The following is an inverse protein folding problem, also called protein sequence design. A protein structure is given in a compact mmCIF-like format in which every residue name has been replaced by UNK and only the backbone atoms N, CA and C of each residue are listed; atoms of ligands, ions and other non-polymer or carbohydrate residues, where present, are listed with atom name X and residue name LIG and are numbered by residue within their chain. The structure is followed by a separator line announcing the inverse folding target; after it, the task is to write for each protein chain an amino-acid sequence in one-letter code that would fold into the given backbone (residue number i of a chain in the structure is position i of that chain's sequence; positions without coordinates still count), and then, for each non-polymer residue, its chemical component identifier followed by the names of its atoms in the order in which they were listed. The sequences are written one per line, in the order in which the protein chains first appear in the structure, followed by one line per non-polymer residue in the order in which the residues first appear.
data_IF_042945967068
#
_entry.id   IF_042945967068
#
_cell.length_a   1.000
_cell.length_b   1.000
_cell.length_c   1.000
_cell.angle_alpha   90.00
_cell.angle_beta   90.00
_cell.angle_gamma   90.00
#
_symmetry.space_group_name_H-M   'P 1'
#
loop_
_entity.id
_entity.type
_entity.pdbx_description
1 polymer ?
#
# COMPACT_ATOMS: atom_id res chain seq x y z
N UNK A 1 -23.57 -0.33 8.68
CA UNK A 1 -23.15 -0.33 7.45
C UNK A 1 -23.16 1.13 7.53
N UNK A 2 -24.52 1.52 7.41
CA UNK A 2 -24.37 2.99 7.29
C UNK A 2 -24.11 3.99 7.84
N UNK A 3 -23.59 3.66 8.63
CA UNK A 3 -22.85 4.39 10.02
C UNK A 3 -21.46 5.05 9.97
N UNK A 4 -20.99 3.87 8.96
CA UNK A 4 -19.49 3.91 8.78
C UNK A 4 -19.57 4.33 7.57
N UNK A 5 -20.41 4.11 6.44
CA UNK A 5 -20.21 4.92 5.02
C UNK A 5 -20.60 6.72 5.42
N UNK A 6 -21.56 6.64 5.97
CA UNK A 6 -21.81 8.22 6.30
C UNK A 6 -20.82 9.03 6.24
N UNK A 7 -20.09 8.88 7.57
CA UNK A 7 -18.51 9.74 7.73
C UNK A 7 -18.15 10.03 6.49
N UNK A 8 -17.51 8.73 5.58
CA UNK A 8 -16.95 8.56 4.95
C UNK A 8 -17.39 9.49 3.56
N UNK A 9 -18.61 9.56 3.41
CA UNK A 9 -19.26 9.93 2.30
C UNK A 9 -19.37 11.77 2.56
N UNK A 10 -19.53 12.00 3.66
CA UNK A 10 -19.15 13.63 4.32
C UNK A 10 -17.91 14.32 3.61
N UNK A 11 -17.12 13.66 4.21
CA UNK A 11 -15.74 14.03 3.74
C UNK A 11 -14.91 13.80 2.09
N UNK A 12 -15.96 13.09 0.94
CA UNK A 12 -15.52 12.50 0.05
C UNK A 12 -15.41 14.18 -0.76
N UNK A 13 -15.94 15.21 -0.69
CA UNK A 13 -15.98 16.37 -1.69
C UNK A 13 -14.88 16.72 -1.36
N UNK A 14 -13.85 17.04 -0.45
CA UNK A 14 -12.90 18.02 0.16
C UNK A 14 -11.73 16.84 -0.07
N UNK A 15 -11.77 15.51 0.23
CA UNK A 15 -10.91 14.34 -0.18
C UNK A 15 -10.51 14.52 -1.78
N UNK A 16 -11.40 14.12 -2.81
CA UNK A 16 -11.36 13.87 -4.03
C UNK A 16 -10.42 15.10 -4.42
N UNK A 17 -10.52 16.23 -4.72
CA UNK A 17 -9.65 17.25 -5.05
C UNK A 17 -8.06 17.47 -4.29
N UNK A 18 -8.43 17.42 -3.28
CA UNK A 18 -6.76 17.31 -2.61
C UNK A 18 -6.10 16.08 -2.97
N UNK A 19 -6.55 14.58 -3.29
CA UNK A 19 -5.90 13.38 -4.08
C UNK A 19 -5.59 13.80 -5.61
N UNK A 20 -6.03 14.92 -6.20
CA UNK A 20 -6.19 15.44 -7.36
C UNK A 20 -5.05 16.53 -7.66
N UNK A 21 -4.47 17.00 -6.60
CA UNK A 21 -3.63 17.76 -6.40
C UNK A 21 -1.98 17.15 -6.01
N UNK A 22 -2.55 16.16 -5.04
CA UNK A 22 -1.62 14.97 -4.63
C UNK A 22 -0.98 14.69 -5.33
N UNK A 23 -1.86 14.01 -6.17
CA UNK A 23 -1.41 12.84 -7.49
C UNK A 23 -0.42 14.00 -8.72
N UNK A 24 -0.91 14.71 -8.68
CA UNK A 24 -0.41 15.64 -9.74
C UNK A 24 1.13 16.25 -9.47
N UNK A 25 1.20 16.80 -8.07
CA UNK A 25 2.20 17.80 -7.93
C UNK A 25 2.69 16.87 -6.55
N UNK A 26 3.05 15.60 -6.09
CA UNK A 26 3.27 14.64 -5.01
C UNK A 26 3.93 15.80 -4.13
N UNK A 27 5.40 15.64 -4.78
CA UNK A 27 5.99 17.23 -3.71
C UNK A 27 6.04 17.82 -3.58
N UNK A 28 5.42 18.99 -4.04
CA UNK A 28 4.87 20.25 -3.73
C UNK A 28 3.79 20.34 -2.75
N UNK A 29 2.77 19.08 -2.68
CA UNK A 29 1.97 19.33 -2.19
C UNK A 29 1.87 18.84 -0.88
N UNK A 30 2.66 17.82 -1.04
CA UNK A 30 3.23 17.51 0.71
C UNK A 30 3.97 17.86 1.53
N UNK A 31 4.68 18.90 0.77
CA UNK A 31 5.89 19.67 1.64
C UNK A 31 4.91 20.81 2.13
N UNK A 32 3.89 21.54 1.18
CA UNK A 32 2.98 22.42 1.78
C UNK A 32 2.30 22.09 2.93
N UNK A 33 1.06 21.06 2.60
CA UNK A 33 0.66 20.25 3.91
C UNK A 33 1.48 19.89 4.68
N UNK A 34 2.46 19.38 5.11
CA UNK A 34 3.39 19.12 5.59
C UNK A 34 3.70 20.74 7.01
N UNK A 35 3.86 21.72 6.17
CA UNK A 35 4.67 22.53 6.98
C UNK A 35 3.04 23.89 7.12
N UNK A 36 1.98 23.72 6.25
CA UNK A 36 0.71 23.97 6.99
C UNK A 36 0.52 23.59 8.49
N UNK A 37 0.60 22.45 8.49
CA UNK A 37 0.08 21.54 9.73
C UNK A 37 0.59 21.91 11.02
N UNK A 38 1.98 22.51 10.69
CA UNK A 38 2.67 23.13 12.03
C UNK A 38 3.05 21.43 13.03
N UNK A 39 3.36 20.61 12.46
CA UNK A 39 3.62 19.27 13.34
C UNK A 39 2.20 18.43 13.83
N UNK A 40 1.26 19.02 13.74
CA UNK A 40 -0.16 18.05 13.78
C UNK A 40 -0.32 17.01 13.13
N UNK A 41 -0.46 15.53 13.27
CA UNK A 41 -0.82 14.93 12.65
C UNK A 41 -2.54 14.44 12.18
N UNK A 42 -3.34 15.42 12.38
CA UNK A 42 -4.48 15.76 12.12
C UNK A 42 -5.33 15.17 10.37
N UNK A 43 -4.87 16.48 9.63
CA UNK A 43 -5.05 16.05 8.51
C UNK A 43 -4.77 15.27 7.55
N UNK A 44 -3.13 14.65 8.31
CA UNK A 44 -2.58 13.54 7.43
C UNK A 44 -3.61 11.96 7.97
N UNK A 45 -3.45 12.01 9.23
CA UNK A 45 -4.20 10.50 9.59
C UNK A 45 -5.64 11.03 9.03
N UNK A 46 -6.59 12.06 9.20
CA UNK A 46 -7.80 11.93 8.43
C UNK A 46 -8.00 11.42 6.95
N UNK A 47 -6.63 12.03 6.13
CA UNK A 47 -6.80 11.58 4.98
C UNK A 47 -6.13 10.04 4.48
N UNK A 48 -5.40 9.69 5.11
CA UNK A 48 -5.32 7.86 5.02
C UNK A 48 -6.23 7.61 5.55
N UNK A 49 -7.07 7.83 6.74
CA UNK A 49 -8.11 7.08 7.17
C UNK A 49 -9.06 7.15 6.07
N UNK A 50 -9.32 8.00 5.60
CA UNK A 50 -10.84 8.17 4.18
C UNK A 50 -10.24 7.23 3.11
N UNK A 51 -9.02 6.87 2.83
CA UNK A 51 -8.13 6.02 1.74
C UNK A 51 -8.45 4.81 1.97
N UNK A 52 -7.76 4.43 3.48
CA UNK A 52 -8.25 2.97 3.92
C UNK A 52 -9.58 2.75 4.01
N UNK A 53 -10.98 3.78 4.36
CA UNK A 53 -11.85 3.60 4.48
C UNK A 53 -12.78 2.56 2.93
N UNK A 54 -12.24 3.64 2.03
CA UNK A 54 -12.52 3.79 0.27
C UNK A 54 -12.08 2.11 0.21
N UNK A 55 -11.27 2.30 -0.06
CA UNK A 55 -10.21 1.11 -0.39
C UNK A 55 -10.48 -0.26 0.42
N UNK A 56 -10.77 -0.28 1.37
CA UNK A 56 -11.78 -1.71 2.15
C UNK A 56 -13.07 -1.61 1.89
N UNK A 57 -14.08 -0.46 1.12
CA UNK A 57 -15.28 -0.92 0.86
C UNK A 57 -14.67 -1.17 -0.43
N UNK A 58 -14.26 -1.12 -1.26
CA UNK A 58 -13.84 -1.87 -2.96
C UNK A 58 -13.36 -3.11 -2.52
N UNK A 59 -13.35 -3.33 -1.54
CA UNK A 59 -12.48 -5.19 -1.20
C UNK A 59 -13.69 -5.65 -0.25
N UNK A 60 -14.66 -4.66 -0.04
CA UNK A 60 -15.42 -5.78 0.88
C UNK A 60 -16.45 -7.39 0.20
N UNK A 61 -16.59 -7.16 -1.33
CA UNK A 61 -17.17 -8.07 -1.57
C UNK A 61 -16.25 -9.54 -1.96
N UNK A 62 -14.91 -9.50 -1.22
CA UNK A 62 -13.83 -10.65 -1.10
C UNK A 62 -13.89 -10.82 0.36
N UNK A 63 -14.58 -10.13 1.41
CA UNK A 63 -14.65 -10.79 2.65
C UNK A 63 -15.40 -12.13 2.74
N UNK A 64 -15.40 -13.41 3.21
CA UNK A 64 -15.78 -14.68 3.47
C UNK A 64 -16.92 -14.41 3.99
N UNK A 65 -18.01 -15.08 3.71
CA UNK A 65 -19.67 -14.58 5.10
C UNK A 65 -19.21 -14.92 6.09
N UNK A 66 -18.17 -15.97 6.27
CA UNK A 66 -18.07 -16.97 7.70
C UNK A 66 -17.13 -15.97 9.05
N UNK A 67 -16.37 -15.24 8.17
CA UNK A 67 -15.51 -14.61 8.78
C UNK A 67 -15.82 -13.15 9.83
N UNK A 68 -15.45 -12.99 11.07
CA UNK A 68 -16.59 -11.77 12.01
C UNK A 68 -15.20 -10.79 11.16
N UNK A 69 -16.34 -9.70 10.42
CA UNK A 69 -15.67 -8.87 10.06
C UNK A 69 -15.09 -7.88 10.65
N UNK A 70 -15.77 -7.51 11.67
CA UNK A 70 -15.46 -6.76 13.08
C UNK A 70 -13.56 -7.07 13.15
N UNK A 71 -13.65 -8.30 13.58
CA UNK A 71 -12.15 -9.02 14.07
C UNK A 71 -10.84 -8.44 13.21
N UNK A 72 -11.81 -9.16 11.32
CA UNK A 72 -10.97 -9.02 10.31
C UNK A 72 -10.24 -7.74 10.28
N UNK A 73 -10.83 -6.58 10.40
CA UNK A 73 -11.09 -5.06 10.38
C UNK A 73 -9.84 -4.60 11.11
N UNK A 74 -10.42 -4.87 12.44
CA UNK A 74 -9.67 -4.56 13.49
C UNK A 74 -8.24 -4.63 13.43
N UNK A 75 -7.54 -6.26 13.44
CA UNK A 75 -6.51 -6.97 13.08
C UNK A 75 -5.61 -6.39 12.11
N UNK A 76 -6.65 -6.06 10.67
CA UNK A 76 -5.86 -5.50 9.88
C UNK A 76 -5.43 -4.41 9.76
N UNK A 77 -6.32 -3.78 10.67
CA UNK A 77 -5.97 -2.05 10.68
C UNK A 77 -4.99 -1.56 12.60
N UNK A 78 -5.28 -2.45 13.27
CA UNK A 78 -4.11 -2.45 13.95
C UNK A 78 -2.60 -2.71 13.57
N UNK A 79 -2.36 -3.52 12.85
CA UNK A 79 -1.65 -4.45 11.86
C UNK A 79 -0.94 -3.41 11.27
N UNK A 80 -1.54 -2.55 10.68
CA UNK A 80 -1.22 -1.64 8.85
C UNK A 80 -1.07 -0.08 9.78
N UNK A 81 -1.63 0.30 11.25
CA UNK A 81 -0.71 1.17 12.22
C UNK A 81 0.63 0.85 12.74
N UNK A 82 0.47 0.23 13.22
CA UNK A 82 1.91 -0.38 13.07
C UNK A 82 3.16 -0.87 12.50
N UNK A 83 2.59 -1.13 11.33
CA UNK A 83 3.30 -0.67 10.12
C UNK A 83 3.81 0.31 9.85
N UNK A 84 2.92 1.05 9.48
CA UNK A 84 3.06 2.71 9.02
C UNK A 84 4.02 3.48 9.84
N UNK A 85 4.01 2.97 11.34
CA UNK A 85 4.22 4.24 12.32
C UNK A 85 6.08 3.06 12.21
N UNK A 86 6.61 2.02 12.14
CA UNK A 86 7.58 1.44 12.16
C UNK A 86 8.52 1.89 10.98
N UNK A 87 7.88 1.94 9.60
CA UNK A 87 8.57 1.84 8.86
C UNK A 87 8.50 3.44 8.40
N UNK A 88 7.33 4.27 8.97
CA UNK A 88 7.73 5.94 9.06
C UNK A 88 9.06 6.33 10.19
N UNK A 89 9.60 5.38 11.00
CA UNK A 89 10.56 5.61 11.89
C UNK A 89 11.78 5.32 11.32
N UNK A 90 12.25 4.08 10.24
CA UNK A 90 12.74 4.01 9.72
C UNK A 90 13.50 4.52 8.36
N UNK A 91 12.44 4.95 7.74
CA UNK A 91 12.89 6.45 6.81
C UNK A 91 13.21 7.49 7.55
N UNK A 92 12.59 8.20 9.02
CA UNK A 92 12.83 9.15 9.57
C UNK A 92 14.79 8.48 10.23
N UNK A 93 15.34 8.04 10.55
CA UNK A 93 16.15 7.33 11.30
C UNK A 93 17.12 7.23 10.27
N UNK A 94 17.02 6.86 8.80
CA UNK A 94 17.98 6.68 7.71
C UNK A 94 18.32 8.18 7.25
N UNK A 95 17.21 9.16 7.39
CA UNK A 95 17.44 10.56 6.98
C UNK A 95 18.19 11.38 8.34
N UNK A 96 17.79 10.82 9.81
CA UNK A 96 18.67 11.54 10.81
C UNK A 96 20.13 10.61 10.42
N UNK A 97 20.83 9.54 10.33
CA UNK A 97 22.03 9.40 10.00
C UNK A 97 22.85 9.59 8.92
N UNK A 98 22.20 10.91 8.18
CA UNK A 98 22.71 11.38 6.90
C UNK A 98 22.89 12.72 7.39
N UNK A 99 22.24 13.43 8.57
CA UNK A 99 22.33 14.77 8.83
C UNK A 99 20.63 15.38 8.77
N UNK A 100 19.98 14.52 8.51
CA UNK A 100 18.00 15.43 8.09
C UNK A 100 17.96 16.38 9.39
N UNK A 101 17.04 16.73 9.00
CA UNK A 101 16.58 17.71 10.22
C UNK A 101 15.68 17.78 10.54
N UNK A 102 14.17 17.16 9.66
CA UNK A 102 12.95 17.58 10.41
C UNK A 102 12.67 16.73 11.06
N UNK A 103 11.71 17.14 11.82
CA UNK A 103 10.88 16.20 12.98
C UNK A 103 10.26 15.05 12.42
N UNK A 104 10.05 14.22 13.55
CA UNK A 104 9.68 12.62 13.19
C UNK A 104 7.85 12.89 12.43
N UNK A 105 7.20 14.01 12.72
CA UNK A 105 5.66 14.44 12.95
C UNK A 105 5.58 14.35 11.20
N UNK A 106 6.75 15.55 10.99
CA UNK A 106 6.91 16.00 9.51
C UNK A 106 7.00 14.81 8.45
N UNK A 107 8.30 14.10 9.08
CA UNK A 107 8.26 12.57 8.17
C UNK A 107 7.18 11.61 7.90
N UNK A 108 6.51 10.97 9.18
CA UNK A 108 5.12 10.64 9.30
C UNK A 108 4.03 11.30 8.77
N UNK A 109 4.07 12.38 8.54
CA UNK A 109 2.75 13.00 7.94
C UNK A 109 3.23 13.01 5.90
N UNK A 110 4.41 13.19 5.74
CA UNK A 110 4.49 12.59 4.74
C UNK A 110 4.76 11.53 3.89
N UNK A 111 4.90 10.62 5.03
CA UNK A 111 4.73 9.24 4.25
C UNK A 111 3.17 8.83 4.64
N UNK A 112 2.38 9.53 5.58
CA UNK A 112 1.04 9.21 5.40
C UNK A 112 0.17 9.86 3.99
N UNK A 113 0.41 10.91 3.55
CA UNK A 113 0.08 11.48 2.28
C UNK A 113 0.97 10.50 1.12
N UNK A 114 1.97 9.94 1.14
CA UNK A 114 2.68 9.27 -0.12
C UNK A 114 1.87 8.09 0.07
N UNK A 115 1.27 7.02 1.32
CA UNK A 115 1.27 5.90 1.54
C UNK A 115 -0.38 5.98 0.89
N UNK A 116 -0.69 6.66 0.79
CA UNK A 116 -2.84 6.94 0.88
C UNK A 116 -2.79 6.96 -0.85
N UNK A 117 -2.61 6.84 -1.49
CA UNK A 117 -2.80 7.25 -3.19
C UNK A 117 -2.50 5.74 -3.88
N UNK A 118 -1.24 5.63 -3.04
CA UNK A 118 -0.48 4.43 -3.58
C UNK A 118 -1.79 3.08 -3.00
N UNK A 119 -1.70 2.99 -2.13
CA UNK A 119 -2.77 1.88 -1.34
C UNK A 119 -3.73 1.79 -2.14
N UNK A 120 -4.99 2.68 -2.62
CA UNK A 120 -5.99 2.95 -3.46
C UNK A 120 -5.68 2.36 -4.32
N UNK A 121 -5.01 2.92 -5.41
CA UNK A 121 -4.49 2.56 -6.65
C UNK A 121 -3.84 0.96 -6.64
N UNK A 122 -2.75 0.61 -5.56
CA UNK A 122 -2.56 -1.20 -5.27
C UNK A 122 -4.32 -1.89 -4.88
N UNK A 123 -5.10 -1.45 -4.46
CA UNK A 123 -6.68 -1.86 -4.41
C UNK A 123 -7.33 -1.95 -5.70
N UNK A 124 -7.15 -1.06 -6.47
CA UNK A 124 -7.63 -1.14 -7.68
C UNK A 124 -6.98 -2.30 -8.42
N UNK A 125 -5.90 -2.01 -8.70
CA UNK A 125 -4.94 -2.75 -9.40
C UNK A 125 -5.10 -4.41 -8.84
N UNK A 126 -5.26 -5.00 -7.57
CA UNK A 126 -5.55 -5.80 -7.18
C UNK A 126 -7.43 -6.65 -7.35
N UNK A 127 -8.12 -5.21 -7.52
CA UNK A 127 -9.22 -5.77 -7.91
C UNK A 127 -9.27 -6.22 -9.34
N UNK A 128 -8.88 -5.46 -10.55
CA UNK A 128 -8.66 -5.92 -11.84
C UNK A 128 -7.89 -7.31 -11.71
N UNK A 129 -7.07 -7.68 -10.94
CA UNK A 129 -6.39 -9.14 -10.72
C UNK A 129 -7.43 -9.95 -10.47
N UNK A 130 -8.30 -10.19 -9.41
CA UNK A 130 -9.37 -11.18 -9.00
C UNK A 130 -10.06 -10.94 -9.89
N UNK A 131 -10.63 -10.05 -11.10
CA UNK A 131 -11.26 -10.17 -12.33
C UNK A 131 -10.50 -11.47 -13.35
N UNK A 132 -9.24 -11.24 -13.70
CA UNK A 132 -8.59 -12.29 -13.93
C UNK A 132 -8.70 -13.73 -13.74
N UNK A 133 -8.63 -13.70 -12.79
CA UNK A 133 -8.72 -14.60 -12.16
C UNK A 133 -10.01 -15.50 -12.32
N UNK A 134 -11.04 -14.60 -11.82
CA UNK A 134 -12.02 -15.11 -11.56
C UNK A 134 -12.90 -15.79 -13.49
N UNK A 135 -12.45 -14.83 -14.29
CA UNK A 135 -12.63 -15.11 -15.79
C UNK A 135 -11.94 -16.37 -15.88
N UNK A 136 -11.04 -17.38 -15.41
CA UNK A 136 -10.29 -18.24 -15.48
C UNK A 136 -11.16 -19.18 -14.92
N UNK A 137 -11.79 -18.81 -13.77
CA UNK A 137 -12.71 -20.00 -13.42
C UNK A 137 -12.17 -21.21 -12.94
N UNK A 138 -10.91 -21.07 -12.44
CA UNK A 138 -9.85 -22.29 -11.68
C UNK A 138 -9.69 -22.13 -10.41
N UNK A 139 -10.71 -22.86 -9.73
CA UNK A 139 -10.24 -22.36 -8.22
C UNK A 139 -8.81 -23.10 -7.44
N UNK A 140 -8.13 -23.88 -8.22
CA UNK A 140 -6.84 -24.34 -7.34
C UNK A 140 -5.81 -22.98 -7.87
N UNK A 141 -5.75 -22.65 -9.04
CA UNK A 141 -5.25 -20.99 -9.38
C UNK A 141 -5.43 -20.31 -8.68
N UNK A 142 -6.73 -20.00 -8.54
CA UNK A 142 -7.44 -18.77 -7.66
C UNK A 142 -6.99 -18.96 -6.25
N UNK A 143 -6.43 -20.55 -5.23
CA UNK A 143 -6.24 -21.29 -4.11
C UNK A 143 -4.45 -20.71 -4.19
N UNK A 144 -3.95 -21.02 -5.12
CA UNK A 144 -2.63 -20.90 -5.35
C UNK A 144 -2.46 -19.05 -5.29
N UNK A 145 -2.95 -18.72 -6.02
CA UNK A 145 -2.93 -16.80 -5.97
C UNK A 145 -2.75 -16.43 -4.77
N UNK A 146 -3.87 -16.75 -4.33
CA UNK A 146 -4.06 -16.21 -2.72
C UNK A 146 -2.99 -16.64 -1.75
N UNK A 147 -2.95 -17.43 -1.99
CA UNK A 147 -1.56 -18.02 -1.00
C UNK A 147 0.42 -17.35 -1.34
N UNK A 148 0.06 -17.80 -2.59
CA UNK A 148 1.60 -17.23 -3.13
C UNK A 148 1.02 -15.88 -4.48
N UNK A 149 1.23 -14.69 -4.19
CA UNK A 149 0.76 -13.53 -5.02
C UNK A 149 1.51 -12.86 -6.12
N UNK A 150 3.31 -13.72 -5.53
CA UNK A 150 4.08 -13.83 -6.40
C UNK A 150 4.50 -14.63 -7.32
N UNK A 151 3.84 -15.92 -7.21
CA UNK A 151 3.54 -16.96 -8.26
C UNK A 151 4.94 -17.56 -8.06
N UNK A 152 6.09 -17.50 -7.53
CA UNK A 152 7.02 -18.10 -6.57
C UNK A 152 6.82 -19.84 -6.36
N UNK A 153 6.16 -19.90 -5.90
CA UNK A 153 5.85 -21.78 -5.39
C UNK A 153 5.01 -22.60 -5.88
N UNK A 154 4.60 -22.16 -7.23
CA UNK A 154 4.09 -23.97 -8.57
C UNK A 154 4.00 -22.95 -9.79
N UNK A 155 5.43 -23.30 -10.39
CA UNK A 155 5.51 -22.62 -11.79
C UNK A 155 4.61 -23.24 -12.55
N UNK A 156 4.77 -25.03 -12.32
CA UNK A 156 3.80 -25.68 -12.97
C UNK A 156 2.39 -25.34 -13.27
N UNK A 157 2.16 -24.54 -12.20
CA UNK A 157 0.72 -24.12 -12.42
C UNK A 157 0.27 -22.93 -12.93
N UNK A 158 1.02 -22.07 -12.87
CA UNK A 158 1.40 -20.91 -13.56
C UNK A 158 1.68 -21.18 -15.27
N UNK A 159 2.24 -22.29 -15.67
CA UNK A 159 2.76 -22.71 -16.91
C UNK A 159 1.16 -23.54 -17.55
N UNK A 160 0.74 -23.97 -16.81
CA UNK A 160 -0.96 -24.31 -17.56
C UNK A 160 -1.86 -23.31 -17.17
N UNK A 161 -1.68 -22.48 -16.74
CA UNK A 161 -2.90 -21.56 -16.93
C UNK A 161 -1.95 -20.07 -18.13
N UNK A 162 -1.13 -20.09 -18.41
CA UNK A 162 -0.35 -19.53 -19.98
C UNK A 162 -0.95 -20.27 -20.70
N UNK A 163 -0.76 -21.77 -20.86
CA UNK A 163 -1.25 -22.81 -21.93
C UNK A 163 -2.29 -22.36 -22.28
N UNK A 164 -3.41 -22.56 -21.29
CA UNK A 164 -4.61 -23.02 -21.04
C UNK A 164 -5.49 -21.33 -21.68
N UNK A 165 -4.98 -20.10 -21.36
CA UNK A 165 -5.66 -18.74 -21.51
C UNK A 165 -4.47 -17.92 -21.41
N UNK A 166 -3.54 -17.94 -22.39
CA UNK A 166 -2.38 -16.58 -22.67
C UNK A 166 -3.01 -15.15 -22.63
N UNK A 167 -4.46 -15.15 -23.45
CA UNK A 167 -4.50 -14.02 -23.33
C UNK A 167 -4.85 -13.56 -21.65
N UNK A 168 -5.60 -14.20 -20.83
CA UNK A 168 -5.33 -13.82 -19.61
C UNK A 168 -4.44 -13.39 -18.52
N UNK A 169 -3.24 -14.59 -19.08
CA UNK A 169 -1.88 -14.63 -18.41
C UNK A 169 -1.00 -13.71 -18.86
N UNK A 170 -1.12 -13.30 -20.34
CA UNK A 170 -0.74 -11.86 -20.48
C UNK A 170 -1.06 -10.65 -19.62
N UNK A 171 -2.56 -10.55 -19.39
CA UNK A 171 -3.24 -9.20 -18.75
C UNK A 171 -2.53 -9.28 -17.43
N UNK A 172 -2.84 -10.61 -16.86
CA UNK A 172 -2.10 -10.71 -15.32
C UNK A 172 -0.96 -10.02 -15.57
N UNK A 173 -0.46 -10.70 -16.14
CA UNK A 173 1.65 -10.25 -16.50
C UNK A 173 1.44 -8.55 -16.42
N UNK A 174 0.62 -8.01 -17.59
CA UNK A 174 0.79 -6.43 -17.48
C UNK A 174 0.30 -5.79 -16.37
N UNK A 175 -0.74 -6.47 -16.00
CA UNK A 175 -1.35 -5.77 -14.17
C UNK A 175 -0.27 -6.51 -13.17
N UNK A 176 0.78 -6.76 -13.04
CA UNK A 176 2.06 -6.83 -12.32
C UNK A 176 2.59 -5.92 -12.19
N UNK A 177 3.25 -5.67 -13.92
CA UNK A 177 3.80 -5.16 -13.95
C UNK A 177 3.93 -3.45 -14.09
N UNK A 178 2.34 -2.94 -14.22
CA UNK A 178 1.97 -1.85 -14.17
C UNK A 178 1.66 -1.22 -12.56
N UNK A 179 1.65 -2.66 -11.48
CA UNK A 179 1.85 -2.36 -10.02
C UNK A 179 3.24 -2.03 -9.70
N UNK A 180 4.09 -3.08 -10.65
CA UNK A 180 5.30 -2.60 -10.10
C UNK A 180 6.08 -1.13 -10.36
N UNK A 181 5.89 -0.93 -11.53
CA UNK A 181 6.24 0.41 -12.38
C UNK A 181 5.55 1.50 -11.34
N UNK A 182 4.20 1.47 -10.79
CA UNK A 182 2.92 2.20 -10.01
C UNK A 182 4.14 2.00 -8.71
N UNK A 183 4.71 1.69 -7.66
CA UNK A 183 4.98 1.15 -6.57
C UNK A 183 6.28 2.29 -6.98
N UNK A 184 7.07 1.85 -8.04
CA UNK A 184 8.70 2.32 -8.02
C UNK A 184 8.45 3.65 -8.70
N UNK A 185 7.68 4.17 -9.47
CA UNK A 185 7.13 5.82 -10.16
C UNK A 185 6.93 6.12 -9.30
N UNK A 186 5.87 6.36 -8.16
CA UNK A 186 5.21 7.01 -7.05
C UNK A 186 6.41 7.00 -5.84
N UNK A 187 7.33 5.98 -5.65
CA UNK A 187 7.77 6.02 -4.47
C UNK A 187 8.88 7.41 -5.12
N UNK A 188 9.41 7.10 -5.70
CA UNK A 188 10.51 8.46 -6.99
C UNK A 188 10.11 9.34 -7.11
N UNK A 189 8.50 9.47 -7.28
CA UNK A 189 8.29 10.75 -7.35
C UNK A 189 7.96 11.46 -6.04
N UNK A 190 7.53 11.03 -4.94
CA UNK A 190 7.34 11.66 -4.01
C UNK A 190 8.37 11.77 -3.42
N UNK A 191 9.70 10.89 -3.33
CA UNK A 191 11.34 11.13 -2.88
C UNK A 191 11.54 12.69 -2.28
N UNK A 192 11.21 13.19 -3.22
CA UNK A 192 11.91 14.54 -3.34
C UNK A 192 11.46 15.65 -2.16
N UNK A 193 10.17 15.12 -1.26
CA UNK A 193 9.25 15.95 -0.51
C UNK A 193 9.78 15.65 0.73
N UNK A 194 10.68 14.04 1.14
CA UNK A 194 11.40 13.99 2.55
C UNK A 194 12.51 14.70 2.57
N UNK A 195 13.59 14.89 0.93
CA UNK A 195 14.73 15.55 1.21
C UNK A 195 14.77 16.73 1.78
N UNK A 196 12.99 17.71 0.86
CA UNK A 196 13.12 18.91 1.40
C UNK A 196 12.99 19.16 2.25
N UNK A 197 11.93 17.84 3.26
CA UNK A 197 11.52 18.23 4.90
C UNK A 197 12.78 18.28 5.60
N UNK A 198 13.58 17.39 5.15
CA UNK A 198 14.86 16.96 5.91
C UNK A 198 16.13 17.65 5.47
N UNK A 199 16.08 18.96 4.88
CA UNK A 199 17.01 19.43 3.97
C UNK A 199 18.77 18.95 3.57
N UNK A 200 18.01 17.96 3.39
CA UNK A 200 19.36 17.38 2.57
C UNK A 200 19.75 17.17 1.42
N UNK A 201 21.37 16.91 0.80
CA UNK A 201 21.25 17.31 -0.38
C UNK A 201 21.08 16.30 -1.15
N UNK A 202 21.05 16.55 -2.55
CA UNK A 202 20.69 15.09 -3.37
C UNK A 202 20.97 13.70 -3.54
N UNK A 203 22.89 13.49 -3.47
CA UNK A 203 23.57 12.48 -3.00
C UNK A 203 22.79 11.66 -1.68
N UNK A 204 22.58 12.26 -0.76
CA UNK A 204 22.30 12.09 0.48
C UNK A 204 21.11 11.26 0.47
N UNK A 205 20.48 12.31 0.16
CA UNK A 205 18.87 12.20 -0.36
C UNK A 205 18.70 10.54 -0.87
N UNK A 206 19.66 10.31 -1.90
CA UNK A 206 19.49 8.88 -3.01
C UNK A 206 20.17 7.83 -2.24
N UNK A 207 20.94 8.16 -1.62
CA UNK A 207 21.66 6.88 -0.29
C UNK A 207 20.54 6.27 0.64
N UNK A 208 20.06 7.71 0.89
CA UNK A 208 18.80 7.40 2.19
C UNK A 208 17.86 6.54 1.26
N UNK A 209 17.17 6.86 -0.07
CA UNK A 209 16.19 6.33 -1.11
C UNK A 209 16.18 4.84 -1.49
N UNK A 210 17.77 4.25 -1.36
CA UNK A 210 18.18 3.21 -1.66
C UNK A 210 18.41 2.16 -0.46
N UNK A 211 18.77 2.65 0.49
CA UNK A 211 18.29 2.02 1.51
C UNK A 211 17.11 1.60 2.21
N UNK A 212 16.09 2.85 2.10
CA UNK A 212 14.60 2.46 2.57
C UNK A 212 14.21 1.40 1.41
N UNK A 213 14.41 1.49 -0.23
CA UNK A 213 13.99 0.26 -0.67
C UNK A 213 13.95 -0.96 -0.33
N UNK A 214 16.10 -1.19 -0.09
CA UNK A 214 16.27 -2.33 0.65
C UNK A 214 15.61 -2.64 2.51
N UNK A 215 15.57 -1.71 2.94
CA UNK A 215 14.31 -1.85 3.93
C UNK A 215 13.31 -2.21 3.86
N UNK A 216 12.65 -1.64 2.91
CA UNK A 216 10.91 -1.68 2.26
C UNK A 216 11.03 -3.57 1.79
N UNK A 217 12.12 -4.30 1.25
CA UNK A 217 11.69 -5.54 0.92
C UNK A 217 12.44 -6.57 2.04
N UNK A 218 13.06 -5.73 2.90
CA UNK A 218 13.20 -6.81 4.21
C UNK A 218 12.10 -6.97 5.46
N UNK A 219 11.76 -5.85 5.18
CA UNK A 219 10.10 -5.15 5.94
C UNK A 219 9.14 -6.41 5.77
N UNK A 220 8.92 -6.18 4.46
CA UNK A 220 8.18 -7.10 3.25
C UNK A 220 8.00 -8.06 3.36
N UNK A 221 9.42 -8.89 3.29
CA UNK A 221 10.30 -10.42 3.24
C UNK A 221 9.73 -10.70 4.80
N UNK A 222 9.56 -10.15 5.58
CA UNK A 222 9.75 -10.41 7.26
C UNK A 222 7.99 -10.24 7.68
N UNK A 223 7.70 -9.12 7.19
CA UNK A 223 6.13 -9.90 7.17
C UNK A 223 5.71 -10.80 6.32
N UNK A 224 6.08 -11.10 5.44
CA UNK A 224 5.44 -12.31 4.62
C UNK A 224 5.71 -14.01 5.63
N UNK A 225 6.83 -13.77 6.33
CA UNK A 225 7.03 -14.49 7.07
C UNK A 225 6.17 -14.72 8.55
N UNK A 226 5.93 -13.35 9.09
CA UNK A 226 5.31 -13.39 10.47
C UNK A 226 4.15 -14.02 9.75
N UNK A 227 3.23 -13.14 8.95
CA UNK A 227 1.73 -13.87 8.48
C UNK A 227 1.99 -15.48 8.46
N UNK A 228 2.66 -15.86 7.76
CA UNK A 228 3.05 -17.41 7.40
C UNK A 228 2.74 -18.35 8.62
N UNK A 229 3.97 -17.13 9.58
CA UNK A 229 4.24 -17.77 10.92
C UNK A 229 2.93 -17.91 11.40
N UNK A 230 2.21 -16.78 11.74
CA UNK A 230 1.12 -16.64 12.62
C UNK A 230 -0.11 -16.94 12.22
N UNK A 231 -0.17 -17.71 11.11
CA UNK A 231 -1.72 -17.94 10.55
C UNK A 231 -1.13 -19.86 9.66
N UNK A 232 -0.33 -20.13 9.98
CA UNK A 232 0.43 -21.18 9.71
C UNK A 232 -0.12 -21.82 8.15
N UNK A 233 0.30 -22.69 7.86
CA UNK A 233 -0.10 -23.35 6.55
C UNK A 233 -1.60 -23.23 6.15
N UNK A 234 -2.21 -22.91 7.50
CA UNK A 234 -3.94 -22.80 7.25
C UNK A 234 -3.85 -21.13 7.00
N UNK A 235 -4.21 -20.95 5.85
CA UNK A 235 -4.77 -19.70 5.59
C UNK A 235 -6.45 -19.77 5.32
N UNK A 236 -6.38 -19.01 6.09
CA UNK A 236 -8.16 -19.09 6.36
C UNK A 236 -8.53 -18.95 4.93
N UNK A 237 -9.38 -19.78 4.12
CA UNK A 237 -9.93 -19.88 2.75
C UNK A 237 -9.50 -21.03 2.05
N UNK A 238 -8.85 -22.24 2.95
CA UNK A 238 -8.42 -23.26 2.00
C UNK A 238 -9.44 -25.08 2.92
N UNK A 239 -10.42 -24.60 2.76
CA UNK A 239 -11.43 -25.85 3.17
C UNK A 239 -12.26 -25.63 2.31
#
# INVERSE_FOLDING_TARGET
MKELLEPVLKQLPGYVPDLGKLVTRPKTSIVRWVKEEQGTLTKPVIFVAISVAIGFLLQLPRVEKDQSLTTLVSSMAGFKIVALIVFAAVIHGLFRLVGGLAKFVATFSAYLYIVSPLYMALVLFELATQGVVRDYNNPEFAAMLSADPFMSANPALWKAFETARPDLALTYSLIMLAKLVLVLGWDFACWGAFRQLHGVNRLRSGLVGGATLFAFYLFTLSLTLVLRGMFGPQLPGIQ
#
